data_IF_043831535684
#
_entry.id   IF_043831535684
#
_cell.length_a   1.000
_cell.length_b   1.000
_cell.length_c   1.000
_cell.angle_alpha   90.00
_cell.angle_beta   90.00
_cell.angle_gamma   90.00
#
_symmetry.space_group_name_H-M   'P 1'
#
loop_
_entity.id
_entity.type
_entity.pdbx_description
1 polymer ?
#
# COMPACT_ATOMS: atom_id res chain seq x y z
N UNK A 1 -16.84 -24.17 1.01
CA UNK A 1 -15.80 -24.16 2.24
C UNK A 1 -14.39 -24.59 1.38
N UNK A 2 -14.14 -24.34 -0.24
CA UNK A 2 -13.42 -24.19 -0.56
C UNK A 2 -12.82 -22.97 -1.57
N UNK A 3 -13.56 -21.79 -1.07
CA UNK A 3 -13.13 -20.15 -1.51
C UNK A 3 -11.90 -20.14 -0.64
N UNK A 4 -11.52 -20.21 0.10
CA UNK A 4 -9.82 -19.83 1.05
C UNK A 4 -9.05 -20.78 0.74
N UNK A 5 -8.58 -21.96 0.31
CA UNK A 5 -7.77 -22.51 0.06
C UNK A 5 -7.01 -22.66 -1.24
N UNK A 6 -7.72 -21.55 -2.00
CA UNK A 6 -6.77 -21.18 -3.00
C UNK A 6 -6.49 -19.59 -2.86
N UNK A 7 -6.14 -18.74 -1.93
CA UNK A 7 -5.90 -17.65 -1.89
C UNK A 7 -4.39 -17.54 -1.16
N UNK A 8 -3.69 -17.17 -2.09
CA UNK A 8 -2.87 -16.86 -1.72
C UNK A 8 -1.88 -15.46 -1.93
N UNK A 9 -1.30 -15.28 -0.22
CA UNK A 9 -0.65 -13.60 -0.69
C UNK A 9 0.46 -13.29 0.59
N UNK A 10 1.02 -12.42 0.39
CA UNK A 10 2.00 -12.21 1.59
C UNK A 10 1.87 -10.74 2.39
N UNK A 11 2.18 -10.06 2.99
CA UNK A 11 2.39 -9.17 3.90
C UNK A 11 3.54 -8.16 3.61
N UNK A 12 3.53 -7.88 2.33
CA UNK A 12 4.62 -6.59 1.73
C UNK A 12 4.51 -5.54 2.96
N UNK A 13 4.27 -4.73 3.43
CA UNK A 13 4.60 -4.01 4.29
C UNK A 13 3.96 -4.33 5.84
N UNK A 14 4.29 -4.24 7.01
CA UNK A 14 3.47 -3.68 8.34
C UNK A 14 4.13 -2.81 8.91
N UNK A 15 4.76 -2.39 10.28
CA UNK A 15 5.25 -1.61 11.00
C UNK A 15 6.25 -0.91 9.41
N UNK A 16 6.37 0.35 9.21
CA UNK A 16 7.61 1.61 9.12
C UNK A 16 8.13 2.79 10.25
N UNK A 17 8.93 2.55 10.49
CA UNK A 17 9.49 3.81 11.18
C UNK A 17 9.55 5.33 10.48
N UNK A 18 9.86 6.09 11.11
CA UNK A 18 9.44 7.34 10.50
C UNK A 18 10.75 7.53 9.13
N UNK A 19 12.07 7.17 9.57
CA UNK A 19 13.19 7.33 8.62
C UNK A 19 12.07 6.39 7.47
N UNK A 20 12.19 5.20 7.68
CA UNK A 20 11.79 4.29 6.17
C UNK A 20 10.56 5.09 5.83
N UNK A 21 9.75 5.85 6.21
CA UNK A 21 8.46 6.47 5.28
C UNK A 21 9.16 8.21 4.96
N UNK A 22 10.31 8.34 5.44
CA UNK A 22 10.92 9.77 4.85
C UNK A 22 11.83 9.20 3.29
N UNK A 23 12.55 8.10 3.47
CA UNK A 23 13.11 7.63 2.65
C UNK A 23 12.06 7.14 1.39
N UNK A 24 11.09 6.58 1.54
CA UNK A 24 9.65 5.90 0.71
C UNK A 24 9.38 7.19 -0.11
N UNK A 25 9.01 8.11 0.84
CA UNK A 25 8.31 9.56 0.57
C UNK A 25 9.57 10.17 -0.68
N UNK A 26 10.58 10.40 0.00
CA UNK A 26 11.67 11.26 -0.65
C UNK A 26 11.65 10.30 -2.25
N UNK A 27 11.98 9.35 -1.96
CA UNK A 27 12.41 8.16 -3.20
C UNK A 27 10.81 8.42 -4.53
N UNK A 28 9.96 8.89 -4.07
CA UNK A 28 8.51 8.57 -4.79
C UNK A 28 8.27 10.13 -5.55
N UNK A 29 8.93 11.34 -5.36
CA UNK A 29 9.12 12.37 -5.42
C UNK A 29 10.20 12.60 -6.47
N UNK A 30 11.38 11.94 -6.07
CA UNK A 30 12.14 12.08 -6.83
C UNK A 30 12.23 11.12 -8.18
N UNK A 31 11.52 10.44 -8.50
CA UNK A 31 11.15 9.35 -9.46
C UNK A 31 9.98 10.27 -10.15
N UNK A 32 9.23 10.58 -9.66
CA UNK A 32 8.45 11.75 -9.99
C UNK A 32 8.79 13.07 -10.58
N UNK A 33 9.66 13.34 -10.49
CA UNK A 33 10.96 14.87 -10.95
C UNK A 33 11.24 14.10 -12.03
N UNK A 34 12.04 13.02 -11.64
CA UNK A 34 12.53 12.28 -12.76
C UNK A 34 11.66 12.06 -14.15
N UNK A 35 10.54 11.72 -14.24
CA UNK A 35 9.52 11.60 -15.09
C UNK A 35 9.09 12.33 -15.43
N UNK A 36 9.68 13.57 -15.20
CA UNK A 36 9.20 15.32 -15.63
C UNK A 36 8.53 16.15 -15.35
N UNK A 37 8.06 15.89 -13.78
CA UNK A 37 7.40 16.89 -13.32
C UNK A 37 8.09 17.72 -12.55
N UNK A 38 8.18 18.83 -12.19
CA UNK A 38 8.30 19.81 -11.37
C UNK A 38 8.38 19.49 -9.67
N UNK A 39 9.31 19.31 -8.90
CA UNK A 39 9.21 18.77 -7.16
C UNK A 39 8.09 19.53 -6.83
N UNK A 40 7.25 20.71 -6.91
CA UNK A 40 5.76 20.59 -6.38
C UNK A 40 4.84 20.17 -7.00
N UNK A 41 4.80 19.81 -8.09
CA UNK A 41 3.65 18.69 -8.46
C UNK A 41 4.15 17.17 -8.27
N UNK A 42 5.37 16.85 -8.27
CA UNK A 42 5.59 15.67 -7.66
C UNK A 42 5.17 15.02 -6.27
N UNK A 43 4.92 16.53 -5.30
CA UNK A 43 5.41 16.09 -4.04
C UNK A 43 3.89 15.88 -3.85
N UNK A 44 3.16 17.03 -5.04
CA UNK A 44 1.48 16.65 -4.49
C UNK A 44 1.23 15.26 -4.84
N UNK A 45 1.66 14.77 -6.04
CA UNK A 45 1.26 13.71 -6.65
C UNK A 45 1.81 12.98 -5.51
N UNK A 46 3.34 12.77 -4.98
CA UNK A 46 3.81 11.91 -4.17
C UNK A 46 1.58 11.45 -2.85
N UNK A 47 1.25 12.56 -2.57
CA UNK A 47 0.68 12.84 -1.12
C UNK A 47 -0.56 12.17 -1.51
N UNK A 48 -0.60 11.44 -2.85
CA UNK A 48 -2.07 10.75 -2.91
C UNK A 48 -2.10 9.32 -3.09
N UNK A 49 -0.94 8.74 -2.87
CA UNK A 49 -0.51 7.63 -2.32
C UNK A 49 0.14 7.06 -1.79
N UNK A 50 1.43 8.28 -1.53
CA UNK A 50 2.29 8.15 -0.34
C UNK A 50 2.12 8.97 0.94
N UNK A 51 1.75 8.45 1.90
CA UNK A 51 1.60 9.37 3.47
C UNK A 51 2.61 10.40 3.83
N UNK A 52 2.54 11.48 3.82
CA UNK A 52 3.51 12.12 4.54
C UNK A 52 4.26 11.76 5.79
N UNK A 53 5.72 11.87 5.80
CA UNK A 53 6.16 10.83 7.06
C UNK A 53 5.73 11.79 8.31
N UNK A 54 5.31 11.06 9.85
CA UNK A 54 4.63 11.12 10.69
C UNK A 54 2.76 11.24 10.21
N UNK A 55 2.63 10.43 9.56
CA UNK A 55 1.07 10.92 9.44
C UNK A 55 0.42 8.99 8.83
N UNK A 56 1.27 8.16 8.22
CA UNK A 56 1.54 7.16 7.55
C UNK A 56 0.61 5.94 8.98
N UNK A 57 -0.08 5.33 9.06
CA UNK A 57 -0.96 4.10 9.31
C UNK A 57 0.23 3.33 9.78
N UNK A 58 0.96 2.99 9.26
CA UNK A 58 2.25 1.82 9.24
C UNK A 58 3.02 2.26 10.02
N UNK A 59 3.12 3.74 10.57
CA UNK A 59 3.91 4.00 11.77
C UNK A 59 3.26 3.74 13.11
N UNK A 60 2.08 3.58 13.08
CA UNK A 60 1.15 2.79 14.43
C UNK A 60 1.16 1.42 14.53
N UNK A 61 1.87 1.06 13.27
CA UNK A 61 1.74 -0.38 13.25
C UNK A 61 0.41 -1.10 13.37
N UNK A 62 -0.51 -0.32 12.86
CA UNK A 62 -2.28 -0.76 13.00
C UNK A 62 -2.12 -1.01 10.97
N UNK A 63 -1.32 -0.76 10.12
CA UNK A 63 -1.78 -0.61 8.70
C UNK A 63 -0.72 -1.88 8.16
N UNK A 64 -0.98 -2.59 7.10
CA UNK A 64 -0.54 -3.67 6.51
C UNK A 64 -0.81 -3.73 5.10
N UNK A 65 0.30 -3.84 4.28
CA UNK A 65 -0.15 -4.46 2.26
C UNK A 65 0.09 -5.25 2.41
N UNK A 66 -0.67 -5.99 1.20
CA UNK A 66 -0.66 -7.25 1.03
C UNK A 66 -0.09 -7.16 -0.59
N UNK A 67 -0.01 -8.60 -0.57
CA UNK A 67 0.53 -8.38 -2.25
C UNK A 67 0.73 -10.45 -2.65
N UNK A 68 0.56 -10.35 -4.42
CA UNK A 68 0.78 -11.50 -4.71
C UNK A 68 2.79 -11.81 -4.51
N UNK A 69 3.12 -12.77 -4.18
CA UNK A 69 4.36 -13.87 -4.28
C UNK A 69 5.04 -13.45 -5.78
N UNK A 70 5.89 -12.53 -5.20
CA UNK A 70 6.83 -12.29 -6.73
C UNK A 70 6.54 -11.31 -8.14
N UNK A 71 4.89 -10.90 -7.28
CA UNK A 71 4.48 -9.51 -8.28
C UNK A 71 4.54 -8.37 -7.70
N UNK A 72 5.09 -7.19 -8.67
CA UNK A 72 4.94 -6.00 -7.53
C UNK A 72 2.91 -5.57 -7.12
N UNK A 73 3.33 -4.98 -6.00
CA UNK A 73 1.73 -4.41 -5.78
C UNK A 73 1.25 -3.22 -6.85
N UNK A 74 0.58 -3.44 -7.96
CA UNK A 74 -0.48 -2.31 -8.46
C UNK A 74 -2.03 -2.73 -7.83
N UNK A 75 -2.26 -1.49 -8.83
CA UNK A 75 -3.93 -1.23 -8.90
C UNK A 75 -4.50 -2.84 -9.05
N UNK A 76 -3.94 -3.60 -10.17
CA UNK A 76 -4.79 -4.62 -11.02
C UNK A 76 -4.88 -5.43 -9.37
N UNK A 77 -4.16 -5.27 -7.93
CA UNK A 77 -4.31 -6.31 -6.87
C UNK A 77 -5.58 -6.48 -6.71
N UNK A 78 -6.66 -5.40 -6.73
CA UNK A 78 -7.98 -5.56 -6.47
C UNK A 78 -8.92 -6.44 -6.92
N UNK A 79 -8.23 -7.23 -8.57
CA UNK A 79 -8.71 -8.05 -9.31
C UNK A 79 -8.35 -9.36 -9.11
N UNK A 80 -7.74 -9.43 -8.36
CA UNK A 80 -7.13 -10.83 -8.18
C UNK A 80 -7.48 -11.69 -7.03
N UNK A 81 -7.60 -12.99 -6.68
CA UNK A 81 -8.26 -13.70 -5.92
C UNK A 81 -8.09 -13.24 -4.37
N UNK A 82 -7.03 -12.84 -4.06
CA UNK A 82 -6.72 -12.35 -2.71
C UNK A 82 -7.20 -10.79 -2.43
N UNK A 83 -7.03 -9.80 -4.15
CA UNK A 83 -7.80 -7.97 -3.70
C UNK A 83 -9.00 -8.60 -3.10
N UNK A 84 -9.60 -9.59 -4.57
CA UNK A 84 -11.28 -9.80 -3.57
C UNK A 84 -11.48 -10.16 -2.21
N UNK A 85 -10.90 -11.19 -1.89
CA UNK A 85 -11.13 -11.96 -0.93
C UNK A 85 -10.71 -11.03 0.54
N UNK A 86 -9.53 -10.15 0.50
CA UNK A 86 -9.30 -9.28 1.41
C UNK A 86 -10.78 -8.51 1.59
N UNK A 87 -11.29 -7.80 0.50
CA UNK A 87 -12.25 -7.18 0.34
C UNK A 87 -13.45 -7.30 1.00
N UNK A 88 -14.06 -8.71 0.81
CA UNK A 88 -15.52 -9.54 0.98
C UNK A 88 -14.37 -9.97 3.14
N UNK A 89 -13.63 -10.06 3.54
CA UNK A 89 -13.35 -11.20 4.55
C UNK A 89 -12.52 -10.12 5.40
N UNK A 90 -11.89 -9.04 5.24
CA UNK A 90 -11.13 -8.18 6.08
C UNK A 90 -11.16 -8.08 7.43
N UNK A 91 -12.54 -7.60 7.51
CA UNK A 91 -13.62 -6.85 8.50
C UNK A 91 -13.79 -8.16 9.69
N UNK A 92 -14.23 -9.36 9.15
CA UNK A 92 -13.99 -10.60 10.11
C UNK A 92 -13.21 -10.49 11.35
N UNK A 93 -11.81 -10.19 10.32
CA UNK A 93 -10.44 -10.15 11.48
C UNK A 93 -10.12 -9.07 11.81
N UNK A 94 -10.81 -7.70 12.14
CA UNK A 94 -10.80 -6.49 12.62
C UNK A 94 -9.80 -5.47 11.56
N UNK A 95 -9.84 -6.04 10.27
CA UNK A 95 -9.44 -5.21 9.49
C UNK A 95 -10.16 -4.20 8.13
N UNK A 96 -10.17 -2.95 8.02
CA UNK A 96 -11.10 -2.41 6.96
C UNK A 96 -9.93 -2.09 5.61
N UNK A 97 -10.50 -2.14 4.63
CA UNK A 97 -10.20 -1.50 3.30
C UNK A 97 -9.59 -0.05 3.52
N UNK A 98 -9.21 0.19 3.43
CA UNK A 98 -8.69 1.82 4.37
C UNK A 98 -8.72 2.82 3.13
N UNK A 99 -8.72 2.33 1.78
CA UNK A 99 -8.91 3.16 1.01
C UNK A 99 -9.51 3.09 -0.14
N UNK A 100 -10.80 3.08 -0.17
CA UNK A 100 -12.06 2.15 -1.20
C UNK A 100 -11.98 3.52 -2.25
N UNK A 101 -12.19 2.96 -4.03
CA UNK A 101 -12.33 3.79 -4.90
C UNK A 101 -13.29 4.86 -4.54
#
# INVERSE_FOLDING_TARGET
MYEDSNVNMILSSGFRDYQNQEELFNQEVADSVANGLSKEEATKETRTRVATPGMSEHQLGLAADFAIPGELLTEDFKNTIAGKWLNKNSYKYGFILRYPE
#
